data_IF_806773162357
#
_entry.id   IF_806773162357
#
_cell.length_a   1.000
_cell.length_b   1.000
_cell.length_c   1.000
_cell.angle_alpha   90.00
_cell.angle_beta   90.00
_cell.angle_gamma   90.00
#
_symmetry.space_group_name_H-M   'P 1'
#
loop_
_entity.id
_entity.type
_entity.pdbx_description
1 polymer ?
#
# COMPACT_ATOMS: atom_id res chain seq x y z
N UNK A 1 -16.44 6.96 17.09
CA UNK A 1 -17.08 6.27 16.53
C UNK A 1 -15.80 5.15 15.89
N UNK A 2 -15.38 4.07 16.32
CA UNK A 2 -14.31 3.47 16.06
C UNK A 2 -14.69 2.51 14.91
N UNK A 3 -14.25 2.66 13.72
CA UNK A 3 -14.07 1.66 12.65
C UNK A 3 -13.12 1.31 12.31
N UNK A 4 -13.54 0.17 12.79
CA UNK A 4 -12.38 -0.99 11.98
C UNK A 4 -12.79 -1.69 10.88
N UNK A 5 -11.76 -1.15 10.00
CA UNK A 5 -11.42 -2.05 8.59
C UNK A 5 -10.43 -3.18 8.77
N UNK A 6 -11.06 -4.32 8.57
CA UNK A 6 -10.35 -5.48 8.35
C UNK A 6 -10.21 -6.14 7.22
N UNK A 7 -8.93 -6.12 6.29
CA UNK A 7 -9.57 -6.84 5.68
C UNK A 7 -9.00 -8.39 5.62
N UNK A 8 -10.25 -8.90 5.93
CA UNK A 8 -10.46 -10.39 5.90
C UNK A 8 -9.80 -10.87 4.68
N UNK A 9 -8.78 -11.32 4.32
CA UNK A 9 -8.61 -12.13 3.23
C UNK A 9 -9.08 -13.21 2.74
N UNK A 10 -10.61 -13.19 2.56
CA UNK A 10 -11.41 -13.81 2.55
C UNK A 10 -11.40 -15.07 2.37
N UNK A 11 -10.82 -16.26 2.66
CA UNK A 11 -10.36 -17.52 2.04
C UNK A 11 -9.49 -17.00 0.98
N UNK A 12 -8.09 -17.47 0.53
CA UNK A 12 -7.70 -18.18 -0.16
C UNK A 12 -8.22 -19.29 -0.93
N UNK A 13 -9.41 -18.98 -1.56
CA UNK A 13 -10.12 -19.50 -2.96
C UNK A 13 -8.82 -19.89 -4.04
N UNK A 14 -7.84 -19.66 -3.80
CA UNK A 14 -7.16 -20.35 -4.69
C UNK A 14 -7.52 -21.95 -4.26
N UNK A 15 -8.36 -22.00 -5.05
CA UNK A 15 -8.22 -23.63 -5.70
C UNK A 15 -7.09 -24.12 -5.68
N UNK A 16 -6.52 -25.55 -5.12
CA UNK A 16 -5.44 -25.78 -5.38
C UNK A 16 -4.66 -25.62 -6.72
N UNK A 17 -5.21 -25.51 -7.90
CA UNK A 17 -4.56 -25.58 -9.37
C UNK A 17 -4.79 -23.95 -10.06
N UNK A 18 -4.73 -22.62 -8.68
CA UNK A 18 -4.59 -21.32 -9.30
C UNK A 18 -3.66 -21.03 -8.73
N UNK A 19 -2.59 -20.56 -9.69
CA UNK A 19 -1.15 -20.22 -9.40
C UNK A 19 -1.11 -18.50 -8.39
N UNK A 20 -2.70 -18.37 -8.94
CA UNK A 20 -2.75 -16.60 -8.44
C UNK A 20 -4.21 -16.38 -7.71
N UNK A 21 -4.44 -15.83 -6.98
CA UNK A 21 -6.02 -15.65 -5.88
C UNK A 21 -6.82 -14.52 -6.83
N UNK A 22 -7.66 -15.24 -7.99
CA UNK A 22 -8.61 -14.97 -8.07
C UNK A 22 -9.78 -13.77 -7.86
N UNK A 23 -10.07 -14.20 -7.17
CA UNK A 23 -10.74 -13.54 -5.91
C UNK A 23 -10.92 -12.71 -4.36
N UNK A 24 -10.91 -12.12 -3.69
CA UNK A 24 -11.08 -11.33 -2.52
C UNK A 24 -11.87 -10.35 -2.05
N UNK A 25 -11.93 -9.91 -0.64
CA UNK A 25 -13.16 -9.12 -0.36
C UNK A 25 -11.97 -8.24 1.00
N UNK A 26 -13.12 -7.13 0.69
CA UNK A 26 -12.43 -5.56 2.10
C UNK A 26 -13.81 -5.91 2.27
N UNK A 27 -13.51 -6.24 3.79
CA UNK A 27 -14.54 -6.11 4.55
C UNK A 27 -14.85 -4.91 5.87
N UNK A 28 -15.82 -4.16 6.10
CA UNK A 28 -15.72 -3.02 7.02
C UNK A 28 -16.56 -3.31 8.30
N UNK A 29 -15.87 -3.61 9.59
CA UNK A 29 -16.66 -4.04 11.16
C UNK A 29 -16.56 -2.31 11.51
N UNK A 30 -17.97 -2.17 12.00
CA UNK A 30 -18.22 -1.35 13.13
C UNK A 30 -17.29 -1.75 14.60
N UNK A 31 -17.28 -1.30 15.53
CA UNK A 31 -16.40 -2.05 16.89
C UNK A 31 -18.30 -1.22 17.82
N UNK A 32 -18.58 -1.86 18.29
CA UNK A 32 -19.94 -1.19 19.07
C UNK A 32 -20.46 -2.22 19.83
N UNK A 33 -20.59 -2.19 21.58
CA UNK A 33 -21.01 -2.86 22.29
C UNK A 33 -20.28 -4.32 22.54
N UNK A 34 -18.84 -4.74 22.14
CA UNK A 34 -18.18 -5.72 22.00
C UNK A 34 -18.88 -6.61 21.12
N UNK A 35 -19.16 -5.98 19.80
CA UNK A 35 -20.14 -6.47 18.66
C UNK A 35 -19.26 -5.90 17.50
N UNK A 36 -18.89 -7.05 16.72
CA UNK A 36 -18.38 -6.17 14.92
C UNK A 36 -19.47 -6.76 13.91
N UNK A 37 -20.50 -5.85 14.03
CA UNK A 37 -21.64 -5.67 12.25
C UNK A 37 -20.95 -5.18 11.49
N UNK A 38 -21.06 -6.28 10.58
CA UNK A 38 -20.15 -5.89 9.08
C UNK A 38 -21.39 -4.56 8.66
N UNK A 39 -20.77 -3.62 8.43
CA UNK A 39 -21.24 -2.32 7.81
C UNK A 39 -21.20 -2.47 6.13
N UNK A 40 -20.04 -2.85 5.89
CA UNK A 40 -19.77 -2.93 4.16
C UNK A 40 -19.11 -4.07 3.63
N UNK A 41 -18.76 -4.01 2.15
CA UNK A 41 -18.13 -5.49 1.77
C UNK A 41 -18.02 -4.86 0.34
N UNK A 42 -16.45 -5.17 0.24
CA UNK A 42 -15.90 -4.73 -1.40
C UNK A 42 -15.35 -5.82 -1.89
N UNK A 43 -15.95 -6.64 -3.22
CA UNK A 43 -15.45 -7.77 -3.86
C UNK A 43 -14.11 -7.06 -4.47
N UNK A 44 -13.31 -7.51 -4.85
CA UNK A 44 -11.81 -7.19 -5.73
C UNK A 44 -11.50 -8.51 -6.46
N UNK A 45 -11.09 -8.32 -7.64
CA UNK A 45 -10.92 -9.38 -8.48
C UNK A 45 -9.05 -10.47 -8.52
N UNK A 46 -8.49 -9.69 -6.95
CA UNK A 46 -7.94 -9.99 -6.83
C UNK A 46 -7.36 -10.02 -5.40
N UNK A 47 -6.45 -10.52 -4.99
CA UNK A 47 -5.73 -10.56 -3.68
C UNK A 47 -5.75 -9.06 -2.76
N UNK A 48 -5.65 -9.03 -1.68
CA UNK A 48 -5.72 -7.53 -0.80
C UNK A 48 -4.61 -7.91 -0.56
N UNK A 49 -3.54 -7.41 0.01
CA UNK A 49 -1.86 -7.66 0.27
C UNK A 49 -1.87 -6.66 1.53
N UNK A 50 -2.32 -5.26 1.27
CA UNK A 50 -2.44 -4.40 2.53
C UNK A 50 -3.44 -3.48 2.34
N UNK A 51 -3.37 -2.65 3.43
CA UNK A 51 -4.74 -1.65 3.22
C UNK A 51 -3.80 -0.71 5.21
N UNK A 52 -4.23 0.62 4.19
CA UNK A 52 -3.57 1.45 5.53
C UNK A 52 -5.11 2.93 5.34
N UNK A 53 -4.73 3.42 6.39
CA UNK A 53 -6.07 4.58 6.25
C UNK A 53 -4.68 6.13 5.72
N UNK A 54 -5.44 6.73 5.22
CA UNK A 54 -5.27 7.39 4.26
C UNK A 54 -6.17 9.24 3.89
N UNK A 55 -5.96 9.91 5.17
CA UNK A 55 -7.06 11.16 4.77
C UNK A 55 -8.54 11.22 4.69
N UNK A 56 -9.02 9.90 5.18
CA UNK A 56 -10.14 9.72 4.93
C UNK A 56 -10.35 8.73 3.73
N UNK A 57 -9.88 8.57 3.20
CA UNK A 57 -9.71 7.31 2.22
C UNK A 57 -8.99 6.07 2.41
N UNK A 58 -8.79 5.30 1.89
CA UNK A 58 -7.93 3.65 2.32
C UNK A 58 -7.46 3.05 0.53
N UNK A 59 -6.14 3.28 0.90
CA UNK A 59 -5.19 2.58 -0.13
C UNK A 59 -5.18 1.28 0.06
N UNK A 60 -5.44 0.33 -1.08
CA UNK A 60 -5.53 -1.14 -1.30
C UNK A 60 -4.54 -1.96 -2.09
N UNK A 61 -3.32 -2.54 -1.59
CA UNK A 61 -2.68 -3.04 -2.66
C UNK A 61 -3.12 -4.39 -2.99
N UNK A 62 -3.70 -4.54 -4.16
CA UNK A 62 -4.31 -5.49 -4.78
C UNK A 62 -3.30 -5.91 -6.36
N UNK A 63 -2.56 -6.85 -5.76
CA UNK A 63 -1.80 -7.71 -6.57
C UNK A 63 -0.67 -6.76 -7.42
N UNK A 64 -0.47 -6.13 -8.62
CA UNK A 64 -0.08 -5.01 -9.37
C UNK A 64 -0.45 -3.64 -8.89
N UNK A 65 -1.71 -3.49 -8.82
CA UNK A 65 -1.90 -2.08 -8.25
C UNK A 65 -1.89 -1.72 -6.84
N UNK A 66 -1.93 -0.36 -6.66
CA UNK A 66 -2.63 0.39 -5.79
C UNK A 66 -4.03 1.02 -6.23
N UNK A 67 -5.14 0.80 -5.23
CA UNK A 67 -6.29 1.12 -5.57
C UNK A 67 -6.67 2.47 -4.58
N UNK A 68 -6.97 2.93 -4.80
CA UNK A 68 -7.79 4.17 -3.40
C UNK A 68 -9.29 4.09 -3.10
N UNK A 69 -9.94 3.59 -2.41
CA UNK A 69 -10.85 4.11 -2.04
C UNK A 69 -11.58 4.80 -1.01
N UNK A 70 -12.61 5.32 -1.08
CA UNK A 70 -13.26 6.46 -0.44
C UNK A 70 -14.92 5.57 0.09
N UNK A 71 -14.65 6.55 1.53
CA UNK A 71 -15.73 5.65 1.91
C UNK A 71 -17.23 6.84 1.93
N UNK A 72 -18.70 6.19 1.25
CA UNK A 72 -19.35 6.62 0.98
C UNK A 72 -20.58 6.50 1.80
N UNK A 73 -21.39 7.51 2.26
CA UNK A 73 -22.47 7.19 2.85
C UNK A 73 -23.65 7.32 1.82
N UNK A 74 -24.34 6.53 1.43
CA UNK A 74 -25.96 6.41 0.70
C UNK A 74 -27.00 7.06 1.47
N UNK A 75 -27.61 7.44 0.42
CA UNK A 75 -29.00 7.76 0.93
C UNK A 75 -30.07 6.83 1.79
N UNK A 76 -29.49 5.83 1.50
CA UNK A 76 -30.09 4.79 2.11
C UNK A 76 -29.70 4.74 3.73
N UNK A 77 -28.89 5.24 3.74
CA UNK A 77 -28.30 5.58 5.44
C UNK A 77 -27.13 4.19 5.25
N UNK A 78 -26.83 3.39 4.15
CA UNK A 78 -26.22 2.24 4.16
C UNK A 78 -24.61 3.25 3.72
N UNK A 79 -23.37 2.05 3.88
CA UNK A 79 -21.93 2.65 3.79
C UNK A 79 -21.69 2.10 2.95
N UNK A 80 -20.58 2.41 1.51
CA UNK A 80 -20.33 1.83 0.82
C UNK A 80 -18.16 2.39 1.01
N UNK A 81 -17.95 1.15 -0.01
CA UNK A 81 -16.38 1.55 -0.63
C UNK A 81 -16.40 1.82 -1.94
N UNK A 82 -16.15 3.24 -2.41
CA UNK A 82 -16.70 3.17 -3.66
C UNK A 82 -14.93 3.93 -3.86
N UNK A 83 -14.57 2.95 -5.40
CA UNK A 83 -13.31 3.10 -6.21
C UNK A 83 -13.39 4.57 -6.37
N UNK A 84 -12.18 5.11 -6.41
CA UNK A 84 -11.68 6.38 -6.86
C UNK A 84 -10.83 6.43 -7.76
N UNK A 85 -9.55 6.28 -7.70
CA UNK A 85 -8.39 5.91 -8.70
C UNK A 85 -7.12 4.81 -8.08
N UNK A 86 -6.71 4.32 -9.26
CA UNK A 86 -5.36 3.20 -8.56
C UNK A 86 -4.04 3.41 -9.68
N UNK A 87 -3.20 3.64 -9.48
CA UNK A 87 -1.88 3.03 -9.83
C UNK A 87 -1.43 1.70 -10.25
N UNK A 88 -1.09 1.30 -11.36
CA UNK A 88 -0.68 0.23 -11.92
C UNK A 88 1.24 0.32 -12.04
N UNK A 89 1.65 -0.66 -11.95
CA UNK A 89 3.37 -0.54 -12.52
C UNK A 89 4.55 -1.47 -11.23
N UNK A 90 3.68 -2.06 -10.53
CA UNK A 90 3.98 -2.54 -9.63
C UNK A 90 4.19 -4.23 -9.87
N UNK A 91 5.38 -5.22 -9.45
CA UNK A 91 4.79 -6.66 -9.79
C UNK A 91 3.96 -7.11 -8.75
N UNK A 92 4.45 -6.86 -7.82
CA UNK A 92 3.39 -7.29 -6.76
C UNK A 92 3.32 -6.28 -5.34
N UNK A 93 2.40 -5.46 -5.29
CA UNK A 93 2.52 -4.69 -4.01
C UNK A 93 2.24 -5.26 -2.99
N UNK A 94 3.13 -5.41 -2.16
CA UNK A 94 2.95 -5.94 -0.88
C UNK A 94 2.50 -5.29 0.39
N UNK A 95 3.36 -4.02 0.60
CA UNK A 95 3.77 -3.25 1.28
C UNK A 95 3.43 -2.18 1.25
N UNK A 96 2.57 -1.42 2.12
CA UNK A 96 2.04 0.15 2.07
C UNK A 96 2.24 0.96 3.54
N UNK A 97 2.61 1.93 3.13
CA UNK A 97 2.67 2.95 3.98
C UNK A 97 2.29 4.75 3.60
N UNK A 98 1.76 5.35 4.71
CA UNK A 98 1.32 6.11 4.23
C UNK A 98 1.70 7.24 5.48
N UNK A 99 1.91 8.69 4.71
CA UNK A 99 2.20 9.65 5.42
C UNK A 99 1.71 11.26 4.70
N UNK A 100 1.55 12.10 5.27
CA UNK A 100 0.58 13.36 4.50
C UNK A 100 -0.06 12.92 3.37
N UNK A 101 0.39 13.42 2.06
CA UNK A 101 -0.01 13.22 0.66
C UNK A 101 0.59 11.87 0.02
N UNK A 102 1.71 11.57 0.51
CA UNK A 102 2.33 10.32 0.35
C UNK A 102 2.12 8.87 0.88
N UNK A 103 2.25 7.83 -0.46
CA UNK A 103 2.05 6.47 -0.46
C UNK A 103 2.88 5.99 -0.87
N UNK A 104 3.48 4.98 0.30
CA UNK A 104 4.97 3.99 0.21
C UNK A 104 4.86 3.00 -0.23
N UNK A 105 5.29 2.36 -1.03
CA UNK A 105 4.81 0.98 -1.56
C UNK A 105 5.88 0.34 -1.59
N UNK A 106 6.38 -0.82 -0.49
CA UNK A 106 7.30 -1.95 -1.38
C UNK A 106 7.21 -3.06 -1.75
N UNK A 107 7.43 -3.40 -3.30
CA UNK A 107 7.08 -4.52 -4.30
C UNK A 107 7.58 -5.28 -3.93
N UNK A 108 7.55 -6.74 -4.53
CA UNK A 108 8.00 -7.75 -4.23
C UNK A 108 9.22 -8.20 -4.80
N UNK A 109 10.17 -7.47 -5.86
CA UNK A 109 10.78 -7.20 -5.98
C UNK A 109 11.72 -5.58 -6.92
N UNK A 110 10.26 -4.53 -7.07
CA UNK A 110 10.89 -3.58 -7.22
C UNK A 110 11.21 -2.93 -6.44
N UNK A 111 11.76 -3.10 -5.40
CA UNK A 111 12.01 -2.56 -4.21
C UNK A 111 10.74 -0.95 -3.78
N UNK A 112 11.54 0.19 -3.31
CA UNK A 112 10.30 1.11 -3.02
C UNK A 112 10.23 2.26 -3.93
N UNK A 113 8.69 2.46 -3.81
CA UNK A 113 8.12 3.30 -4.62
C UNK A 113 7.27 4.33 -3.98
N UNK A 114 7.56 5.30 -4.18
CA UNK A 114 6.66 6.86 -3.04
C UNK A 114 5.75 6.98 -4.62
N UNK A 115 4.48 6.92 -4.22
CA UNK A 115 3.28 7.73 -4.78
C UNK A 115 2.87 9.36 -4.50
N UNK A 116 2.27 9.86 -5.09
CA UNK A 116 1.45 11.11 -3.85
C UNK A 116 -0.18 10.95 -4.77
N UNK A 117 -0.53 11.44 -3.92
CA UNK A 117 -2.17 11.47 -4.20
C UNK A 117 -2.71 13.38 -4.62
N UNK A 118 -3.09 13.06 -6.05
CA UNK A 118 -3.10 14.62 -6.61
C UNK A 118 -4.71 14.55 -6.40
N UNK A 119 -5.24 15.43 -4.73
CA UNK A 119 -7.33 15.64 -4.48
C UNK A 119 -7.79 16.55 -5.55
N UNK A 120 -6.78 17.74 -6.01
CA UNK A 120 -7.09 18.24 -7.09
C UNK A 120 -7.71 17.51 -8.74
N UNK A 121 -6.79 16.59 -8.87
CA UNK A 121 -7.12 15.73 -9.84
C UNK A 121 -8.00 14.05 -9.66
N UNK A 122 -7.85 13.79 -8.82
CA UNK A 122 -8.50 12.71 -8.21
C UNK A 122 -7.97 11.77 -8.54
N UNK A 123 -5.82 11.58 -8.75
CA UNK A 123 -5.79 10.64 -9.32
C UNK A 123 -3.76 10.32 -8.07
N UNK A 124 -3.81 9.13 -8.53
CA UNK A 124 -2.03 8.80 -7.74
C UNK A 124 -1.17 8.63 -8.82
N UNK A 125 -0.05 9.20 -8.38
CA UNK A 125 0.68 9.16 -9.78
C UNK A 125 2.14 9.08 -8.56
N UNK A 126 3.39 8.39 -9.36
CA UNK A 126 4.46 7.60 -9.28
C UNK A 126 5.22 8.98 -9.38
N UNK A 127 5.54 9.25 -8.05
CA UNK A 127 7.11 10.50 -7.81
C UNK A 127 8.52 9.75 -8.58
N UNK A 128 8.94 9.29 -7.34
CA UNK A 128 9.86 8.62 -7.91
C UNK A 128 9.94 6.95 -7.51
N UNK A 129 10.86 6.45 -7.42
CA UNK A 129 11.66 4.60 -7.55
C UNK A 129 12.61 4.76 -7.00
N UNK A 130 12.87 3.57 -6.09
CA UNK A 130 13.91 2.76 -6.11
C UNK A 130 14.35 1.83 -7.57
N UNK A 131 15.15 1.78 -7.96
CA UNK A 131 15.37 1.08 -9.62
C UNK A 131 16.60 0.08 -9.05
N UNK A 132 16.92 -0.31 -7.60
CA UNK A 132 17.52 -1.30 -7.20
C UNK A 132 16.12 -2.65 -7.24
N UNK A 133 16.89 -3.90 -7.59
CA UNK A 133 15.72 -4.96 -7.64
C UNK A 133 15.76 -5.86 -6.23
N UNK A 134 15.35 -4.89 -5.27
CA UNK A 134 15.27 -5.41 -3.91
C UNK A 134 14.15 -6.11 -3.83
N UNK A 135 13.90 -7.07 -2.69
CA UNK A 135 12.85 -8.05 -2.71
C UNK A 135 12.41 -7.70 -1.24
N UNK A 136 11.63 -7.44 -1.10
CA UNK A 136 10.96 -6.46 0.14
C UNK A 136 10.28 -7.49 0.54
N UNK A 137 10.98 -7.17 2.28
CA UNK A 137 10.67 -7.46 3.51
C UNK A 137 9.63 -7.32 4.29
N UNK A 138 9.65 -5.76 4.25
CA UNK A 138 9.08 -4.62 5.08
C UNK A 138 8.97 -3.37 4.44
N UNK A 139 8.45 -2.49 4.44
CA UNK A 139 9.13 -0.88 4.83
C UNK A 139 8.43 0.22 5.66
N UNK A 140 9.05 1.19 5.79
CA UNK A 140 8.40 1.95 7.04
C UNK A 140 8.94 3.75 6.42
N UNK A 141 8.19 4.90 6.98
CA UNK A 141 8.50 5.52 6.47
C UNK A 141 8.73 6.88 7.90
N UNK A 142 10.38 7.02 7.91
CA UNK A 142 10.94 7.68 8.85
C UNK A 142 11.03 9.41 8.77
N UNK A 143 10.84 9.62 7.83
CA UNK A 143 10.39 11.51 7.96
C UNK A 143 9.72 11.44 6.65
N UNK A 144 9.67 12.89 6.36
CA UNK A 144 9.11 13.48 4.47
C UNK A 144 9.76 12.72 3.42
N UNK A 145 11.09 12.80 3.61
CA UNK A 145 12.40 12.38 2.72
C UNK A 145 13.11 11.25 2.85
N UNK A 146 12.93 10.80 3.66
CA UNK A 146 13.61 9.30 3.68
C UNK A 146 12.65 8.11 4.34
N UNK A 147 13.19 6.81 3.37
CA UNK A 147 12.05 5.64 3.65
C UNK A 147 12.85 4.67 3.88
N UNK A 148 12.76 3.94 4.96
CA UNK A 148 13.39 2.69 5.43
C UNK A 148 12.74 1.50 4.86
N UNK A 149 14.05 0.50 4.05
CA UNK A 149 13.42 -0.87 3.79
C UNK A 149 13.81 -2.39 4.27
N UNK A 150 13.54 -2.97 4.80
CA UNK A 150 14.24 -4.09 5.24
C UNK A 150 13.82 -5.47 3.20
N UNK A 151 14.83 -6.17 2.96
CA UNK A 151 14.77 -6.90 2.10
C UNK A 151 14.89 -8.64 2.70
N UNK A 152 14.85 -9.61 1.96
CA UNK A 152 14.79 -10.87 2.11
C UNK A 152 15.79 -11.25 2.55
N UNK A 153 17.30 -10.92 1.92
CA UNK A 153 18.55 -11.29 2.42
C UNK A 153 19.07 -10.66 3.57
N UNK A 154 18.23 -10.19 4.63
CA UNK A 154 18.57 -9.47 5.88
C UNK A 154 18.98 -8.56 5.97
N UNK A 155 18.91 -7.66 5.28
CA UNK A 155 19.71 -6.30 4.88
C UNK A 155 18.35 -5.24 5.05
N UNK A 156 18.82 -3.72 5.83
CA UNK A 156 18.15 -3.22 5.95
C UNK A 156 18.68 -1.92 4.56
N UNK A 157 18.05 -0.72 4.28
CA UNK A 157 18.55 -0.10 3.62
C UNK A 157 17.74 1.51 3.98
N UNK A 158 17.94 2.40 3.40
CA UNK A 158 16.66 3.68 3.84
C UNK A 158 17.40 4.30 3.01
N UNK A 159 16.60 4.95 1.85
CA UNK A 159 16.45 5.94 0.87
C UNK A 159 16.00 7.13 0.79
N UNK A 160 16.79 8.04 -0.04
CA UNK A 160 15.70 9.77 0.22
C UNK A 160 15.48 9.96 -1.02
N UNK A 161 14.48 10.27 -1.00
CA UNK A 161 13.52 11.13 -2.03
C UNK A 161 14.71 12.67 -2.60
N UNK A 162 15.39 12.74 -4.06
CA UNK A 162 16.05 13.77 -4.17
C UNK A 162 15.18 15.35 -5.06
N UNK A 163 14.39 15.50 -4.07
CA UNK A 163 14.21 17.02 -4.75
C UNK A 163 14.66 18.26 -5.07
N UNK A 164 16.41 18.27 -4.89
CA UNK A 164 17.10 19.01 -5.72
C UNK A 164 17.59 18.62 -6.86
N UNK A 165 17.08 17.32 -7.35
CA UNK A 165 18.14 16.81 -8.10
C UNK A 165 17.98 17.96 -9.82
N UNK A 166 18.86 18.08 -10.37
CA UNK A 166 19.08 19.05 -11.89
C UNK A 166 17.97 18.63 -12.71
N UNK A 167 17.97 17.22 -12.93
CA UNK A 167 17.09 17.07 -14.05
C UNK A 167 15.85 16.13 -13.70
N UNK A 168 15.16 15.64 -14.53
CA UNK A 168 14.14 15.06 -14.01
C UNK A 168 14.34 13.53 -13.87
N UNK A 169 14.74 12.84 -14.10
CA UNK A 169 15.51 11.95 -13.83
C UNK A 169 16.19 11.28 -12.85
N UNK A 170 16.50 12.34 -12.30
CA UNK A 170 17.23 12.53 -11.05
C UNK A 170 16.40 12.47 -9.59
N UNK A 171 15.10 13.39 -9.93
CA UNK A 171 14.17 13.76 -9.50
C UNK A 171 13.53 12.29 -9.10
N UNK A 172 13.32 11.79 -10.54
CA UNK A 172 12.88 10.72 -10.46
C UNK A 172 13.09 8.92 -9.70
N UNK A 173 14.48 9.21 -9.52
CA UNK A 173 15.39 8.41 -8.66
C UNK A 173 15.23 8.46 -7.24
N UNK A 174 14.74 7.37 -6.51
CA UNK A 174 15.30 7.42 -4.74
C UNK A 174 17.05 7.23 -4.92
N UNK A 175 17.62 7.60 -3.84
CA UNK A 175 19.16 7.77 -3.35
C UNK A 175 19.20 6.95 -2.41
N UNK A 176 20.11 5.29 -2.34
CA UNK A 176 20.09 4.88 -1.25
C UNK A 176 21.56 5.89 -0.65
N UNK A 177 21.05 6.03 0.81
CA UNK A 177 21.51 6.85 1.75
C UNK A 177 21.63 5.65 2.89
N UNK A 178 22.11 4.74 3.35
CA UNK A 178 22.33 4.13 4.09
C UNK A 178 22.12 2.14 3.76
N UNK A 179 22.94 1.76 4.56
CA UNK A 179 22.87 -0.07 4.50
C UNK A 179 23.20 -0.48 5.78
N UNK A 180 22.59 -1.67 6.19
CA UNK A 180 22.85 -2.69 7.12
C UNK A 180 22.23 -3.95 7.29
N UNK A 181 22.99 -4.59 7.45
CA UNK A 181 23.23 -6.06 7.33
C UNK A 181 22.65 -6.34 8.71
N UNK A 182 21.17 -6.58 8.35
CA UNK A 182 20.56 -7.13 9.82
C UNK A 182 20.93 -8.33 10.62
N UNK A 183 21.06 -9.03 9.76
CA UNK A 183 21.15 -10.64 10.40
C UNK A 183 19.60 -11.64 10.15
N UNK A 184 18.39 -10.65 10.49
CA UNK A 184 17.26 -10.93 10.54
C UNK A 184 16.17 -10.73 9.62
N UNK A 185 15.53 -11.63 9.24
CA UNK A 185 14.37 -11.55 8.36
C UNK A 185 13.19 -10.48 9.42
N UNK A 186 12.92 -9.11 9.10
CA UNK A 186 11.97 -8.28 9.07
C UNK A 186 10.50 -7.93 8.44
N UNK A 187 9.60 -8.90 9.59
CA UNK A 187 8.26 -9.11 8.95
C UNK A 187 7.14 -7.59 9.44
N UNK A 188 7.59 -7.50 9.96
CA UNK A 188 6.64 -5.65 10.10
C UNK A 188 7.80 -4.57 11.03
N UNK A 189 7.67 -3.38 10.53
CA UNK A 189 8.23 -2.36 11.59
C UNK A 189 6.85 -1.54 12.05
#
# INVERSE_FOLDING_TARGET
>A
MIVMCITVSGQLTSCLKENQPSKDRILVFLVEDQKLPLIAEKETKRAVYSLNAFNGKQPAAINQKIQLYKWMLRDDGTCELQSECGHHGHILALYVQTRGDFIVVGDLMKSISLLIYKREEGAIEERTRDHNANWMSAVEILDDDIYLGAQNNFDLFTVRKNSNGATDEERGCLEVVGEYHLGEFVNRF
#
